data_IF_773147471683
#
_entry.id   IF_773147471683
#
_cell.length_a   1.000
_cell.length_b   1.000
_cell.length_c   1.000
_cell.angle_alpha   90.00
_cell.angle_beta   90.00
_cell.angle_gamma   90.00
#
_symmetry.space_group_name_H-M   'P 1'
#
loop_
_entity.id
_entity.type
_entity.pdbx_description
1 polymer ?
#
# COMPACT_ATOMS: atom_id res chain seq x y z
N UNK A 1 -15.40 -75.23 -24.32
CA UNK A 1 -14.60 -75.05 -25.13
C UNK A 1 -15.58 -73.43 -25.67
N UNK A 2 -15.47 -71.82 -25.02
CA UNK A 2 -15.93 -70.98 -25.85
C UNK A 2 -15.24 -69.84 -26.25
N UNK A 3 -15.50 -69.48 -27.21
CA UNK A 3 -14.30 -68.56 -27.90
C UNK A 3 -14.38 -67.23 -27.37
N UNK A 4 -12.83 -66.38 -27.06
CA UNK A 4 -12.79 -65.17 -26.75
C UNK A 4 -12.96 -63.97 -28.22
N UNK A 5 -13.97 -63.23 -28.13
CA UNK A 5 -14.10 -62.28 -29.47
C UNK A 5 -13.27 -60.93 -28.36
N UNK A 6 -12.30 -60.31 -29.07
CA UNK A 6 -11.11 -59.45 -29.12
C UNK A 6 -12.39 -58.28 -30.37
N UNK A 7 -13.17 -57.15 -29.40
CA UNK A 7 -13.36 -55.95 -29.58
C UNK A 7 -12.15 -55.10 -29.30
N UNK A 8 -11.75 -54.27 -30.47
CA UNK A 8 -11.57 -53.21 -30.69
C UNK A 8 -12.30 -51.87 -30.60
N UNK A 9 -12.26 -51.45 -29.30
CA UNK A 9 -12.94 -50.06 -29.04
C UNK A 9 -11.79 -49.35 -29.26
N UNK A 10 -12.47 -48.03 -29.84
CA UNK A 10 -12.23 -46.77 -30.09
C UNK A 10 -11.02 -45.70 -28.83
N UNK A 11 -10.34 -45.14 -29.17
CA UNK A 11 -9.19 -44.12 -28.90
C UNK A 11 -10.19 -42.97 -28.54
N UNK A 12 -10.88 -42.69 -27.38
CA UNK A 12 -11.75 -41.31 -27.79
C UNK A 12 -10.31 -40.46 -26.88
N UNK A 13 -9.88 -39.67 -27.41
CA UNK A 13 -8.92 -38.60 -27.62
C UNK A 13 -9.88 -37.32 -26.64
N UNK A 14 -9.52 -37.68 -25.27
CA UNK A 14 -10.00 -36.54 -24.59
C UNK A 14 -9.48 -35.26 -24.93
N UNK A 15 -9.95 -34.23 -25.61
CA UNK A 15 -9.94 -32.50 -25.74
C UNK A 15 -10.20 -32.22 -23.94
N UNK A 16 -9.09 -32.51 -23.32
CA UNK A 16 -8.35 -31.79 -22.32
C UNK A 16 -8.83 -29.79 -23.03
N UNK A 17 -9.96 -29.61 -22.56
CA UNK A 17 -10.29 -27.97 -23.17
C UNK A 17 -9.28 -27.24 -21.67
N UNK A 18 -8.46 -26.81 -22.39
CA UNK A 18 -7.09 -25.35 -21.63
C UNK A 18 -8.32 -24.90 -21.52
N UNK A 19 -8.65 -25.01 -19.79
CA UNK A 19 -9.40 -23.36 -19.25
C UNK A 19 -8.44 -22.32 -19.82
N UNK A 20 -8.98 -21.62 -20.65
CA UNK A 20 -7.95 -20.41 -20.38
C UNK A 20 -8.52 -19.70 -19.43
N UNK A 21 -7.55 -19.99 -18.96
CA UNK A 21 -7.64 -19.01 -17.48
C UNK A 21 -6.83 -17.73 -17.32
N UNK A 22 -7.91 -16.83 -17.51
CA UNK A 22 -7.48 -15.55 -17.64
C UNK A 22 -6.63 -14.85 -16.41
N UNK A 23 -5.65 -14.86 -16.94
CA UNK A 23 -4.32 -14.71 -16.02
C UNK A 23 -4.50 -12.88 -15.83
N UNK A 24 -4.78 -12.35 -14.75
CA UNK A 24 -5.05 -10.81 -14.32
C UNK A 24 -3.92 -10.52 -14.82
N UNK A 25 -4.04 -8.92 -15.66
CA UNK A 25 -2.40 -8.19 -15.23
C UNK A 25 -2.58 -7.28 -14.32
N UNK A 26 -1.80 -7.47 -13.53
CA UNK A 26 -0.97 -6.24 -12.83
C UNK A 26 -0.02 -4.92 -13.26
N UNK A 27 -0.86 -4.01 -13.26
CA UNK A 27 0.45 -2.70 -13.16
C UNK A 27 0.22 -2.06 -11.78
N UNK A 28 2.00 -1.95 -11.48
CA UNK A 28 2.19 -1.55 -9.79
C UNK A 28 2.43 0.19 -10.32
N UNK A 29 1.80 1.09 -9.90
CA UNK A 29 2.17 2.66 -10.39
C UNK A 29 3.59 2.80 -9.24
N UNK A 30 4.56 2.87 -9.32
CA UNK A 30 5.48 3.11 -8.53
C UNK A 30 6.58 1.96 -7.91
N UNK A 31 7.59 1.42 -8.06
CA UNK A 31 8.25 0.38 -7.66
C UNK A 31 9.12 0.89 -6.48
N UNK A 32 8.92 1.66 -5.33
CA UNK A 32 9.63 1.96 -4.47
C UNK A 32 8.84 0.37 -3.41
N UNK A 33 9.13 1.59 -2.34
CA UNK A 33 9.25 0.63 -0.37
C UNK A 33 7.78 0.15 -0.43
N UNK A 34 6.50 0.29 -1.32
CA UNK A 34 5.40 -0.06 -1.18
C UNK A 34 5.32 -1.15 -2.46
N UNK A 35 5.34 -0.70 -3.49
CA UNK A 35 4.78 -1.19 -4.75
C UNK A 35 6.30 -2.12 -5.29
N UNK A 36 7.58 -2.17 -4.79
CA UNK A 36 8.26 -3.21 -5.14
C UNK A 36 8.32 -4.21 -4.84
N UNK A 37 8.19 -4.39 -3.27
CA UNK A 37 7.57 -5.73 -2.79
C UNK A 37 6.46 -6.75 -3.08
N UNK A 38 5.41 -5.47 -3.63
CA UNK A 38 4.33 -6.29 -4.33
C UNK A 38 4.64 -6.98 -5.62
N UNK A 39 5.27 -6.08 -6.41
CA UNK A 39 5.73 -6.55 -7.79
C UNK A 39 6.90 -7.72 -7.96
N UNK A 40 7.70 -7.38 -6.77
CA UNK A 40 8.95 -9.00 -6.61
C UNK A 40 7.97 -10.10 -6.05
N UNK A 41 7.27 -10.26 -5.07
CA UNK A 41 6.49 -11.43 -4.93
C UNK A 41 5.05 -11.65 -5.94
N UNK A 42 4.58 -10.64 -7.07
CA UNK A 42 3.87 -11.36 -7.87
C UNK A 42 4.75 -11.77 -8.97
N UNK A 43 5.72 -11.18 -9.04
CA UNK A 43 6.61 -11.56 -10.47
C UNK A 43 7.18 -12.93 -10.46
N UNK A 44 7.86 -13.05 -8.82
CA UNK A 44 8.56 -14.43 -7.93
C UNK A 44 7.57 -15.26 -8.73
N UNK A 45 6.11 -15.32 -8.10
CA UNK A 45 4.88 -16.39 -8.63
C UNK A 45 4.44 -16.61 -9.77
N UNK A 46 5.03 -15.77 -10.79
CA UNK A 46 4.94 -16.09 -11.98
C UNK A 46 3.31 -14.83 -12.58
N UNK A 47 3.02 -13.97 -11.79
CA UNK A 47 1.94 -13.00 -12.11
C UNK A 47 2.43 -12.45 -13.32
N UNK A 48 1.44 -11.77 -14.32
CA UNK A 48 1.78 -10.95 -15.25
C UNK A 48 1.62 -9.60 -14.72
N UNK A 49 2.82 -9.05 -14.11
CA UNK A 49 3.18 -7.67 -13.82
C UNK A 49 3.94 -6.96 -14.30
N UNK A 50 3.64 -5.57 -14.56
CA UNK A 50 4.24 -4.37 -14.88
C UNK A 50 4.45 -3.03 -14.04
N UNK A 51 5.84 -3.23 -13.83
CA UNK A 51 6.15 -1.89 -12.72
C UNK A 51 6.57 -0.55 -13.36
N UNK A 52 5.79 -0.02 -13.05
CA UNK A 52 6.10 1.66 -13.48
C UNK A 52 6.90 2.12 -12.82
N UNK A 53 8.46 2.61 -12.82
CA UNK A 53 9.32 3.01 -12.53
C UNK A 53 9.96 4.12 -13.08
N UNK A 54 10.86 5.36 -12.99
CA UNK A 54 11.72 5.94 -13.28
C UNK A 54 13.16 5.94 -13.53
N UNK A 55 13.69 7.01 -14.24
CA UNK A 55 15.20 7.62 -14.05
C UNK A 55 15.79 6.37 -13.80
N UNK A 56 17.01 6.28 -13.05
CA UNK A 56 18.15 5.46 -12.71
C UNK A 56 16.98 4.05 -11.91
N UNK A 57 16.48 4.18 -11.27
CA UNK A 57 15.74 2.98 -10.61
C UNK A 57 15.03 2.11 -12.08
N UNK A 58 14.41 2.72 -12.68
CA UNK A 58 13.93 1.85 -13.70
C UNK A 58 14.92 1.34 -14.90
N UNK A 59 16.26 2.28 -15.27
CA UNK A 59 17.57 1.44 -16.11
C UNK A 59 17.74 0.16 -15.05
N UNK A 60 18.22 0.46 -13.74
CA UNK A 60 18.84 -0.82 -13.15
C UNK A 60 17.74 -1.59 -13.53
N UNK A 61 15.99 -1.60 -12.96
CA UNK A 61 15.35 -3.16 -13.01
C UNK A 61 15.18 -3.71 -14.60
N UNK A 62 15.73 -2.90 -15.59
CA UNK A 62 15.72 -3.32 -16.92
C UNK A 62 17.18 -4.06 -17.14
N UNK A 63 17.93 -3.22 -16.54
CA UNK A 63 19.77 -3.90 -17.05
C UNK A 63 19.91 -5.09 -16.17
N UNK A 64 19.31 -5.11 -14.59
CA UNK A 64 19.51 -5.84 -13.54
C UNK A 64 18.81 -6.63 -13.34
N UNK A 65 17.50 -6.66 -13.14
CA UNK A 65 16.20 -6.87 -12.47
C UNK A 65 15.46 -6.36 -11.36
N UNK A 66 15.10 -7.06 -10.34
CA UNK A 66 14.60 -6.13 -9.18
C UNK A 66 15.18 -7.31 -7.93
N UNK A 67 16.15 -6.62 -7.22
CA UNK A 67 16.83 -7.34 -5.77
C UNK A 67 15.95 -7.22 -4.89
N UNK A 68 15.60 -8.03 -3.77
CA UNK A 68 15.51 -7.89 -2.64
C UNK A 68 16.03 -8.48 -1.63
N UNK A 69 16.93 -7.62 -0.67
CA UNK A 69 17.55 -7.86 0.38
C UNK A 69 16.52 -7.58 1.52
N UNK A 70 16.47 -9.13 1.86
CA UNK A 70 15.72 -9.46 3.21
C UNK A 70 16.02 -9.32 4.51
N UNK A 71 16.38 -8.15 5.04
CA UNK A 71 17.56 -8.37 6.25
C UNK A 71 16.91 -9.06 7.53
N UNK A 72 15.76 -9.08 7.66
CA UNK A 72 14.91 -9.98 8.72
C UNK A 72 15.37 -11.74 8.77
N UNK A 73 16.23 -12.20 7.53
CA UNK A 73 16.42 -13.28 7.41
C UNK A 73 17.83 -13.51 6.72
N UNK A 74 18.48 -12.02 6.73
CA UNK A 74 19.64 -12.77 5.65
C UNK A 74 20.06 -12.90 4.48
N UNK A 75 18.55 -13.17 3.64
CA UNK A 75 19.24 -13.42 2.03
C UNK A 75 19.12 -12.32 0.95
N UNK A 76 19.71 -12.30 -0.07
CA UNK A 76 19.26 -11.33 -1.06
C UNK A 76 19.11 -12.67 -2.41
N UNK A 77 17.91 -11.57 -3.06
CA UNK A 77 17.21 -12.38 -3.98
C UNK A 77 17.01 -11.10 -5.54
N UNK A 78 17.43 -11.83 -6.77
CA UNK A 78 17.46 -10.80 -7.69
C UNK A 78 16.72 -11.78 -8.62
N UNK A 79 15.38 -11.13 -9.43
CA UNK A 79 14.83 -11.56 -10.47
C UNK A 79 14.54 -10.58 -11.58
N UNK A 80 14.55 -11.26 -12.27
CA UNK A 80 13.89 -10.20 -13.74
C UNK A 80 12.22 -9.71 -13.74
N UNK A 81 11.99 -8.60 -14.01
CA UNK A 81 10.93 -8.02 -14.05
C UNK A 81 10.73 -6.88 -15.12
N UNK A 82 9.26 -6.90 -15.28
CA UNK A 82 8.85 -6.31 -16.18
C UNK A 82 8.87 -4.55 -15.58
N UNK A 83 9.72 -3.68 -16.48
CA UNK A 83 9.46 -2.47 -16.19
C UNK A 83 9.34 -1.46 -16.92
N UNK A 84 8.68 -0.26 -16.92
CA UNK A 84 8.33 0.86 -17.90
C UNK A 84 7.98 2.10 -17.14
N UNK A 85 7.93 3.21 -17.72
CA UNK A 85 7.82 4.73 -17.62
C UNK A 85 6.49 4.68 -17.98
N UNK A 86 5.57 5.94 -17.33
CA UNK A 86 4.06 5.89 -17.84
C UNK A 86 4.39 6.50 -19.00
N UNK A 87 5.01 6.71 -19.84
CA UNK A 87 4.95 7.71 -21.50
C UNK A 87 4.59 6.36 -22.40
N UNK A 88 5.61 4.96 -22.10
CA UNK A 88 6.00 4.13 -22.91
C UNK A 88 5.02 2.77 -22.71
N UNK A 89 4.12 2.81 -21.52
CA UNK A 89 2.99 2.04 -21.26
C UNK A 89 1.88 1.62 -22.14
N UNK A 90 1.61 0.67 -22.80
CA UNK A 90 0.46 0.88 -23.98
C UNK A 90 -0.28 -0.43 -23.71
N UNK A 91 -0.38 -1.23 -22.84
CA UNK A 91 -1.36 -2.15 -22.09
C UNK A 91 -2.18 -1.51 -21.54
N UNK A 92 -3.56 -2.90 -20.94
CA UNK A 92 -4.60 -1.99 -20.51
C UNK A 92 -4.87 -3.68 -19.18
N UNK A 93 -4.59 -3.04 -17.93
CA UNK A 93 -4.34 -3.58 -16.81
C UNK A 93 -5.90 -4.06 -16.35
N UNK A 94 -5.68 -5.24 -15.67
CA UNK A 94 -6.80 -5.91 -14.49
C UNK A 94 -7.12 -4.95 -13.74
N UNK A 95 -5.37 -4.64 -13.02
CA UNK A 95 -5.39 -4.87 -11.59
C UNK A 95 -4.38 -3.54 -11.46
N UNK A 96 -4.91 -2.27 -11.46
CA UNK A 96 -3.58 -0.68 -10.57
C UNK A 96 -3.58 -0.70 -9.45
N UNK A 97 -2.37 -1.51 -9.09
CA UNK A 97 -1.67 -0.86 -7.86
C UNK A 97 -1.55 0.77 -7.38
N UNK A 98 -1.43 1.43 -6.87
CA UNK A 98 -1.32 2.58 -6.91
C UNK A 98 -0.29 2.94 -6.01
N UNK A 99 0.81 3.23 -5.85
CA UNK A 99 2.20 2.81 -4.88
C UNK A 99 2.82 4.37 -4.63
N UNK A 100 2.73 5.39 -5.29
CA UNK A 100 2.87 6.68 -5.19
C UNK A 100 3.15 7.26 -3.86
N UNK A 101 4.04 8.46 -3.58
CA UNK A 101 3.96 9.17 -2.56
C UNK A 101 2.71 10.22 -2.60
N UNK A 102 2.01 10.60 -1.83
CA UNK A 102 0.88 11.01 -1.81
C UNK A 102 1.26 12.79 -3.06
N UNK A 103 2.06 13.09 -2.59
CA UNK A 103 2.29 14.35 -3.67
C UNK A 103 1.91 14.38 -5.54
N UNK A 104 2.25 12.96 -5.20
CA UNK A 104 2.10 12.53 -6.77
C UNK A 104 1.15 11.62 -7.12
N UNK A 105 -0.17 12.17 -6.45
CA UNK A 105 -1.57 11.01 -6.64
C UNK A 105 -2.18 11.04 -7.69
N UNK A 106 -2.19 12.34 -8.01
CA UNK A 106 -3.01 13.39 -8.83
C UNK A 106 -2.62 13.32 -10.41
N UNK A 107 -1.01 13.37 -10.17
CA UNK A 107 -0.43 13.39 -11.13
C UNK A 107 -0.61 11.53 -12.31
N UNK A 108 -1.38 10.61 -11.27
CA UNK A 108 -1.30 9.24 -12.00
C UNK A 108 -2.78 9.60 -12.90
N UNK A 109 -3.42 10.15 -12.49
CA UNK A 109 -4.50 10.15 -12.75
C UNK A 109 -4.90 10.08 -14.75
N UNK A 110 -4.40 11.00 -15.39
CA UNK A 110 -4.32 10.68 -16.78
C UNK A 110 -3.51 9.74 -17.08
N UNK A 111 -2.63 9.15 -16.76
CA UNK A 111 -2.10 8.34 -16.62
C UNK A 111 -3.16 6.77 -16.56
N UNK A 112 -3.37 6.78 -15.29
CA UNK A 112 -4.92 5.76 -15.41
C UNK A 112 -5.66 5.66 -16.43
N UNK A 113 -6.37 6.47 -16.73
CA UNK A 113 -7.04 7.01 -17.80
C UNK A 113 -6.96 6.66 -19.25
N UNK A 114 -5.67 6.92 -19.24
CA UNK A 114 -5.18 6.32 -20.60
C UNK A 114 -5.14 4.69 -20.84
N UNK A 115 -5.11 4.16 -19.87
CA UNK A 115 -4.43 2.77 -19.75
C UNK A 115 -5.76 1.92 -19.17
N UNK A 116 -6.78 2.19 -18.43
CA UNK A 116 -7.58 1.69 -18.11
C UNK A 116 -8.35 1.14 -19.09
N UNK A 117 -9.49 -0.03 -19.04
CA UNK A 117 -10.25 -0.65 -19.39
C UNK A 117 -11.32 -1.17 -18.71
N UNK A 118 -12.72 -1.03 -19.27
CA UNK A 118 -14.01 -0.65 -17.96
C UNK A 118 -14.03 -1.33 -17.16
N UNK A 119 -13.38 -2.92 -16.75
CA UNK A 119 -13.42 -3.53 -15.70
C UNK A 119 -12.19 -3.69 -14.89
N UNK A 120 -11.22 -2.60 -15.29
CA UNK A 120 -9.65 -2.20 -14.32
C UNK A 120 -10.55 -1.84 -13.24
N UNK A 121 -10.31 -2.41 -11.77
CA UNK A 121 -9.83 -2.01 -10.32
C UNK A 121 -8.87 -1.25 -9.78
N UNK A 122 -8.79 0.05 -9.52
CA UNK A 122 -7.87 0.48 -8.94
C UNK A 122 -7.32 0.10 -7.45
N UNK A 123 -5.95 0.33 -6.61
CA UNK A 123 -6.50 0.18 -5.82
C UNK A 123 -5.03 0.80 -5.13
N UNK A 124 -5.38 2.30 -4.38
CA UNK A 124 -4.71 3.19 -3.63
C UNK A 124 -3.71 2.45 -2.54
N UNK A 125 -2.93 2.29 -2.30
CA UNK A 125 -2.23 1.73 -1.42
C UNK A 125 -0.70 2.51 -1.11
N UNK A 126 -1.34 3.60 -0.30
CA UNK A 126 -0.56 4.67 0.74
C UNK A 126 -0.55 5.02 1.74
N UNK A 127 0.13 6.01 2.75
CA UNK A 127 -0.03 5.91 3.86
C UNK A 127 -1.00 7.36 4.61
N UNK A 128 -1.47 7.65 3.62
CA UNK A 128 -2.15 8.56 3.58
C UNK A 128 -4.07 8.25 3.42
N UNK A 129 -4.85 8.58 4.51
CA UNK A 129 -6.36 8.27 4.58
C UNK A 129 -6.79 8.50 3.56
N UNK A 130 -7.90 8.12 2.94
CA UNK A 130 -8.97 9.01 1.91
C UNK A 130 -8.75 8.89 0.59
N UNK A 131 -7.42 8.15 0.12
CA UNK A 131 -6.59 8.64 -1.02
C UNK A 131 -7.43 7.82 -2.48
N UNK A 132 -8.49 6.29 -1.81
CA UNK A 132 -9.52 5.93 -2.55
C UNK A 132 -10.60 6.91 -3.14
N UNK A 133 -11.11 7.11 -2.19
CA UNK A 133 -12.35 8.18 -2.35
C UNK A 133 -12.16 9.10 -3.54
N UNK A 134 -10.41 9.94 -2.86
CA UNK A 134 -10.30 10.74 -3.84
C UNK A 134 -9.85 10.92 -5.26
N UNK A 135 -9.77 9.52 -5.49
CA UNK A 135 -8.99 8.79 -7.02
C UNK A 135 -10.69 8.68 -7.97
N UNK A 136 -11.65 7.80 -6.80
CA UNK A 136 -12.74 7.75 -7.26
C UNK A 136 -13.84 8.61 -8.15
N UNK A 137 -13.12 9.99 -7.46
CA UNK A 137 -14.26 11.14 -7.56
C UNK A 137 -13.51 11.74 -9.29
N UNK A 138 -11.97 11.51 -9.17
CA UNK A 138 -11.61 11.77 -10.66
C UNK A 138 -11.55 10.46 -11.55
N UNK A 139 -12.26 9.03 -11.21
CA UNK A 139 -12.36 8.27 -12.03
C UNK A 139 -13.51 7.51 -11.92
N UNK A 140 -14.68 8.35 -12.11
CA UNK A 140 -15.85 7.81 -11.89
C UNK A 140 -16.20 6.57 -12.72
N UNK A 141 -15.85 6.37 -13.96
CA UNK A 141 -15.93 5.52 -14.74
C UNK A 141 -15.40 3.61 -14.62
N UNK A 142 -14.67 3.86 -13.61
CA UNK A 142 -14.17 2.31 -12.99
C UNK A 142 -14.15 2.05 -12.03
N UNK A 143 -13.84 1.17 -10.71
CA UNK A 143 -13.74 0.99 -9.29
C UNK A 143 -12.58 1.54 -8.93
N UNK A 144 -12.82 2.28 -8.06
CA UNK A 144 -11.33 2.50 -7.22
C UNK A 144 -11.69 1.94 -5.75
N UNK A 145 -11.16 1.24 -4.75
CA UNK A 145 -11.03 1.12 -4.17
C UNK A 145 -10.35 1.83 -2.59
N UNK A 146 -10.65 1.47 -1.16
CA UNK A 146 -9.55 1.47 -0.64
C UNK A 146 -8.52 0.74 -0.27
N UNK A 147 -6.88 0.87 0.12
CA UNK A 147 -6.41 -0.16 0.61
C UNK A 147 -5.42 0.56 1.34
N UNK A 148 -4.94 -0.33 2.12
CA UNK A 148 -3.42 0.11 3.10
C UNK A 148 -2.90 -1.26 3.17
N UNK A 149 -1.61 -1.35 3.63
CA UNK A 149 -0.60 -2.56 3.68
C UNK A 149 0.38 -2.21 4.54
N UNK A 150 0.99 -3.04 5.69
CA UNK A 150 1.94 -3.44 6.33
C UNK A 150 3.03 -4.07 5.70
N UNK A 151 4.09 -3.12 5.28
CA UNK A 151 5.45 -3.45 4.67
C UNK A 151 6.40 -2.02 5.47
N UNK A 152 7.77 -3.20 5.67
CA UNK A 152 8.77 -2.11 6.07
C UNK A 152 9.61 -2.49 4.75
N UNK A 153 10.07 -1.71 4.01
CA UNK A 153 11.16 -1.73 2.78
C UNK A 153 11.45 -0.26 2.14
N UNK A 154 12.34 -0.20 1.56
CA UNK A 154 13.14 0.91 1.01
C UNK A 154 14.06 0.69 -0.17
N UNK A 155 14.15 1.64 -0.87
CA UNK A 155 15.17 1.94 -2.00
C UNK A 155 16.65 2.09 -1.09
N UNK A 156 17.42 1.09 -1.21
CA UNK A 156 19.22 0.83 -1.29
C UNK A 156 19.52 1.65 -2.42
N UNK A 157 19.42 1.10 -3.35
CA UNK A 157 20.01 1.80 -4.67
C UNK A 157 19.08 1.39 -5.86
N UNK A 158 19.08 2.15 -6.59
CA UNK A 158 18.52 1.68 -8.04
C UNK A 158 18.87 0.06 -8.25
N UNK A 159 17.33 -0.68 -8.85
CA UNK A 159 17.46 -1.87 -8.73
C UNK A 159 17.22 -2.83 -7.46
N UNK A 160 17.64 -2.08 -6.25
CA UNK A 160 17.67 -2.71 -4.77
C UNK A 160 16.99 -2.25 -4.01
N UNK A 161 16.21 -2.82 -3.25
CA UNK A 161 15.03 -2.47 -2.02
C UNK A 161 15.80 -3.69 -1.11
N UNK A 162 15.79 -2.96 0.55
CA UNK A 162 15.60 -3.63 1.64
C UNK A 162 14.53 -3.94 2.17
N UNK A 163 13.94 -5.10 2.64
CA UNK A 163 12.61 -5.46 3.21
C UNK A 163 13.16 -5.67 4.77
N UNK A 164 12.99 -5.06 5.96
CA UNK A 164 13.36 -4.67 7.21
C UNK A 164 12.82 -5.98 8.05
N UNK A 165 11.19 -6.14 7.40
CA UNK A 165 10.66 -6.79 8.38
C UNK A 165 10.25 -8.08 7.56
N UNK A 166 9.83 -9.30 7.93
CA UNK A 166 8.52 -10.22 7.16
C UNK A 166 7.20 -9.87 6.89
N UNK A 167 7.06 -8.90 7.32
CA UNK A 167 5.52 -8.12 7.59
C UNK A 167 5.07 -8.06 5.86
N UNK A 168 4.25 -8.91 4.83
CA UNK A 168 3.73 -8.13 4.09
C UNK A 168 2.34 -8.03 3.70
N UNK A 169 1.17 -7.28 4.24
CA UNK A 169 0.17 -7.39 4.11
C UNK A 169 -0.78 -6.89 3.61
N UNK A 170 -1.56 -6.68 2.68
CA UNK A 170 -2.40 -5.58 2.10
C UNK A 170 -3.97 -5.69 2.66
N UNK A 171 -4.39 -4.84 3.12
CA UNK A 171 -5.87 -4.71 3.12
C UNK A 171 -6.51 -3.88 1.94
N UNK A 172 -7.68 -4.46 1.81
CA UNK A 172 -8.29 -3.56 0.33
C UNK A 172 -10.33 -3.63 0.71
N UNK A 173 -10.75 -3.12 0.05
CA UNK A 173 -12.46 -3.18 -0.27
C UNK A 173 -12.73 -2.50 -0.72
N UNK A 174 -14.03 -2.33 -0.81
CA UNK A 174 -15.14 -0.91 -1.17
C UNK A 174 -15.58 -0.38 -0.47
N UNK A 175 -15.94 1.50 -0.16
CA UNK A 175 -16.34 1.61 0.23
C UNK A 175 -17.55 1.58 0.81
N UNK A 176 -18.45 1.26 -0.67
CA UNK A 176 -19.88 0.86 -0.53
C UNK A 176 -20.11 -0.87 -0.53
N UNK A 177 -20.36 -1.53 0.23
CA UNK A 177 -20.83 -3.43 -0.54
C UNK A 177 -21.80 -3.00 -1.52
N UNK A 178 -22.38 -2.09 -2.04
CA UNK A 178 -23.01 -2.14 -3.35
C UNK A 178 -22.09 -2.30 -4.63
N UNK A 179 -20.59 -1.87 -4.36
CA UNK A 179 -20.07 -1.84 -5.44
C UNK A 179 -18.98 -3.14 -5.47
N UNK A 180 -19.33 -4.38 -4.44
CA UNK A 180 -18.43 -5.53 -4.72
C UNK A 180 -18.75 -6.40 -5.56
N UNK A 181 -17.53 -6.72 -5.87
CA UNK A 181 -17.99 -7.78 -6.99
C UNK A 181 -16.33 -9.18 -7.03
N UNK A 182 -16.53 -10.18 -7.91
CA UNK A 182 -16.33 -11.25 -7.72
C UNK A 182 -14.67 -11.30 -7.96
N UNK A 183 -14.04 -10.31 -8.67
CA UNK A 183 -12.80 -10.10 -9.34
C UNK A 183 -11.81 -9.73 -7.88
N UNK A 184 -12.54 -9.01 -6.93
CA UNK A 184 -11.92 -8.72 -5.71
C UNK A 184 -11.59 -9.74 -5.22
N UNK A 185 -12.21 -10.75 -4.80
CA UNK A 185 -12.04 -11.97 -4.23
C UNK A 185 -10.37 -12.87 -4.99
N UNK A 186 -11.08 -12.33 -6.22
CA UNK A 186 -9.64 -13.13 -6.88
C UNK A 186 -8.46 -12.70 -6.96
N UNK A 187 -8.35 -11.11 -6.68
CA UNK A 187 -7.02 -10.46 -6.65
C UNK A 187 -7.01 -10.50 -5.03
N UNK A 188 -7.44 -10.90 -4.37
CA UNK A 188 -6.99 -11.17 -2.76
C UNK A 188 -6.51 -12.51 -2.59
N UNK A 189 -7.21 -13.40 -3.49
CA UNK A 189 -6.44 -15.56 -3.91
C UNK A 189 -4.95 -15.07 -4.33
N UNK A 190 -5.12 -14.27 -5.48
CA UNK A 190 -3.47 -13.97 -6.18
C UNK A 190 -2.64 -13.39 -5.21
N UNK A 191 -3.06 -12.64 -4.57
CA UNK A 191 -1.89 -11.85 -3.97
C UNK A 191 -1.61 -13.01 -2.74
N UNK A 192 -2.36 -13.70 -1.86
CA UNK A 192 -1.92 -14.96 -1.24
C UNK A 192 -1.44 -16.01 -1.63
N UNK A 193 -1.44 -16.38 -2.63
CA UNK A 193 -0.65 -17.30 -3.57
C UNK A 193 0.60 -16.89 -4.04
N UNK A 194 0.82 -15.80 -4.11
CA UNK A 194 2.21 -15.35 -3.82
C UNK A 194 2.67 -14.96 -2.96
N UNK A 195 2.11 -15.62 -2.23
CA UNK A 195 2.54 -15.29 -0.17
C UNK A 195 2.58 -13.68 0.25
N UNK A 196 1.71 -13.21 -0.19
CA UNK A 196 1.13 -12.04 0.44
C UNK A 196 0.10 -12.27 1.22
N UNK A 197 0.26 -12.01 2.56
CA UNK A 197 -1.01 -12.16 2.92
C UNK A 197 -1.90 -10.97 2.81
N UNK A 198 -3.54 -11.27 2.48
CA UNK A 198 -4.63 -10.51 1.72
C UNK A 198 -5.67 -10.25 2.66
N UNK A 199 -6.17 -9.43 2.48
CA UNK A 199 -7.49 -9.10 3.51
C UNK A 199 -8.71 -8.15 2.28
N UNK A 200 -9.60 -8.91 1.77
CA UNK A 200 -10.18 -8.27 1.69
C UNK A 200 -11.39 -7.81 2.78
N UNK A 201 -11.44 -6.60 3.14
CA UNK A 201 -12.49 -6.32 4.50
C UNK A 201 -13.76 -5.69 4.31
N UNK A 202 -14.72 -6.11 4.64
CA UNK A 202 -16.46 -5.09 4.31
C UNK A 202 -16.52 -3.75 5.44
N UNK A 203 -14.99 -3.89 6.01
CA UNK A 203 -15.32 -2.22 6.72
C UNK A 203 -13.64 -1.51 6.54
N UNK A 204 -13.07 -1.68 5.00
CA UNK A 204 -11.56 -0.57 4.84
C UNK A 204 -11.38 0.35 5.40
N UNK A 205 -12.82 1.54 5.33
CA UNK A 205 -12.34 2.58 6.05
C UNK A 205 -11.79 2.81 7.22
N UNK A 206 -12.78 1.49 8.58
CA UNK A 206 -11.60 1.67 9.61
C UNK A 206 -10.46 0.88 9.46
N UNK A 207 -10.05 -0.18 8.73
CA UNK A 207 -9.02 -0.84 8.65
C UNK A 207 -7.86 0.26 8.10
N UNK A 208 -7.97 0.98 7.22
CA UNK A 208 -7.35 2.22 6.93
C UNK A 208 -7.00 2.90 7.94
N UNK A 209 -8.46 3.72 8.89
CA UNK A 209 -8.03 4.53 9.86
C UNK A 209 -7.65 4.05 10.92
N UNK A 210 -7.66 2.59 11.20
CA UNK A 210 -6.62 2.07 12.33
C UNK A 210 -5.01 1.99 12.31
N UNK A 211 -4.96 1.97 10.70
CA UNK A 211 -3.46 1.85 10.30
C UNK A 211 -3.26 3.41 9.96
N UNK A 212 -3.71 4.31 9.88
CA UNK A 212 -3.29 5.63 9.84
C UNK A 212 -3.03 6.45 11.26
N UNK A 213 -4.04 5.89 12.34
CA UNK A 213 -4.00 5.88 13.71
C UNK A 213 -2.50 5.67 13.94
N UNK A 214 -1.39 5.63 13.94
CA UNK A 214 -0.28 4.90 14.04
C UNK A 214 0.74 5.23 13.30
N UNK A 215 0.79 5.89 11.47
CA UNK A 215 1.59 6.01 10.77
C UNK A 215 1.83 7.70 10.90
N UNK A 216 0.65 8.42 10.66
CA UNK A 216 0.14 10.15 11.14
C UNK A 216 0.45 10.01 12.41
N UNK A 217 0.26 9.63 13.50
CA UNK A 217 0.66 9.98 14.75
C UNK A 217 2.05 10.21 15.18
N UNK A 218 2.82 9.24 14.53
CA UNK A 218 4.46 8.85 15.16
C UNK A 218 5.37 9.68 13.91
N UNK A 219 4.68 10.12 13.14
CA UNK A 219 5.47 10.87 11.99
C UNK A 219 5.34 12.08 12.10
N UNK A 220 4.07 12.59 12.41
CA UNK A 220 4.26 14.03 12.90
C UNK A 220 4.41 14.69 14.29
N UNK A 221 4.38 13.66 15.19
CA UNK A 221 5.18 14.18 16.81
C UNK A 221 6.87 13.63 16.09
N UNK A 222 7.16 12.59 15.46
CA UNK A 222 8.44 12.22 15.18
C UNK A 222 9.65 13.67 14.48
N UNK A 223 8.43 14.41 14.03
CA UNK A 223 8.77 15.47 13.10
C UNK A 223 8.75 16.83 14.15
N UNK A 224 8.02 16.83 14.76
CA UNK A 224 8.00 18.24 15.82
C UNK A 224 8.53 18.13 17.20
N UNK A 225 9.46 16.85 17.31
CA UNK A 225 9.94 16.45 18.70
C UNK A 225 11.40 15.75 18.03
N UNK A 226 11.37 16.22 17.13
CA UNK A 226 12.77 15.18 16.14
C UNK A 226 13.15 14.14 16.94
N UNK A 227 12.09 13.09 17.76
CA UNK A 227 12.34 11.98 18.35
C UNK A 227 12.07 10.99 17.50
N UNK A 228 12.76 9.64 17.88
CA UNK A 228 13.16 8.31 17.53
C UNK A 228 11.77 7.79 18.40
N UNK A 229 11.67 5.79 17.64
CA UNK A 229 11.18 5.16 18.56
C UNK A 229 11.02 5.20 19.54
N UNK A 230 12.72 4.86 20.43
CA UNK A 230 12.84 5.27 22.02
C UNK A 230 12.33 6.07 22.73
N UNK A 231 12.59 7.47 21.98
CA UNK A 231 11.39 8.37 23.30
C UNK A 231 10.20 8.56 22.91
N UNK A 232 9.35 7.52 22.11
CA UNK A 232 8.39 7.34 22.53
C UNK A 232 8.09 6.51 23.08
N UNK A 233 9.02 5.41 23.76
CA UNK A 233 8.99 4.38 24.69
C UNK A 233 8.94 4.77 26.17
N UNK A 234 9.74 5.59 26.06
CA UNK A 234 9.84 6.17 27.68
C UNK A 234 9.03 7.27 27.93
N UNK A 235 8.40 7.53 28.76
CA UNK A 235 7.75 8.34 29.82
C UNK A 235 8.08 10.18 29.41
N UNK A 236 7.19 10.88 28.91
CA UNK A 236 7.26 12.03 28.92
C UNK A 236 6.59 12.88 27.64
N UNK A 237 6.98 13.85 27.33
CA UNK A 237 6.32 14.26 26.43
C UNK A 237 6.03 13.96 24.88
N UNK A 238 7.11 13.68 24.55
CA UNK A 238 6.56 13.28 23.02
C UNK A 238 5.65 11.52 22.93
N UNK A 239 6.25 10.43 23.77
CA UNK A 239 4.86 9.63 23.95
C UNK A 239 3.60 9.95 24.44
N UNK A 240 3.36 11.48 24.91
CA UNK A 240 2.02 11.92 25.55
C UNK A 240 1.36 12.19 24.05
N UNK A 241 1.83 13.27 23.75
CA UNK A 241 1.36 14.01 22.32
C UNK A 241 1.45 12.81 21.40
N UNK A 242 1.91 11.78 21.18
CA UNK A 242 1.76 10.80 20.41
C UNK A 242 0.46 9.77 20.72
N UNK A 243 0.01 9.48 21.93
CA UNK A 243 -1.00 9.13 22.33
C UNK A 243 -2.15 10.15 22.47
N UNK A 244 -2.22 11.29 22.35
CA UNK A 244 -3.14 11.92 21.99
C UNK A 244 -3.70 11.98 20.64
N UNK A 245 -2.53 12.27 19.63
CA UNK A 245 -2.85 12.31 18.11
C UNK A 245 -3.51 10.80 18.07
N UNK A 246 -3.14 9.95 18.69
CA UNK A 246 -3.91 8.10 18.48
C UNK A 246 -5.55 8.49 18.94
N UNK A 247 -5.87 9.16 19.97
CA UNK A 247 -6.99 9.40 20.59
C UNK A 247 -7.80 10.42 19.18
N UNK A 248 -7.45 11.32 19.03
CA UNK A 248 -8.03 12.74 18.31
C UNK A 248 -8.32 11.40 16.89
N UNK A 249 -7.71 10.93 16.08
CA UNK A 249 -7.84 10.24 15.15
C UNK A 249 -9.41 9.58 14.89
N UNK A 250 -9.18 8.40 16.92
CA UNK A 250 -9.99 7.77 17.19
C UNK A 250 -11.31 8.63 17.13
N UNK A 251 -11.60 9.89 17.59
CA UNK A 251 -12.92 11.01 17.20
C UNK A 251 -12.90 11.02 16.32
N UNK A 252 -12.13 11.18 15.27
CA UNK A 252 -12.31 11.33 13.75
C UNK A 252 -13.14 10.40 13.43
N UNK A 253 -12.62 8.94 13.93
CA UNK A 253 -13.18 8.23 12.87
C UNK A 253 -14.63 7.68 13.49
N UNK A 254 -14.79 7.67 14.81
CA UNK A 254 -15.96 7.85 15.50
C UNK A 254 -16.89 8.84 14.59
N UNK A 255 -16.54 10.06 14.36
CA UNK A 255 -17.69 11.20 13.34
C UNK A 255 -18.07 10.41 12.17
N UNK A 256 -16.83 10.18 11.83
CA UNK A 256 -16.96 9.47 10.39
C UNK A 256 -17.49 7.96 10.11
N UNK A 257 -18.19 7.76 11.57
CA UNK A 257 -19.03 6.55 11.56
C UNK A 257 -18.16 5.46 10.92
N UNK A 258 -16.95 5.05 11.31
CA UNK A 258 -15.84 3.93 11.51
C UNK A 258 -14.95 4.06 12.84
N UNK A 259 -15.86 4.02 13.96
CA UNK A 259 -15.21 3.57 15.12
C UNK A 259 -14.14 2.30 15.54
N UNK A 260 -13.52 2.88 15.95
CA UNK A 260 -12.53 1.43 16.59
C UNK A 260 -13.31 0.57 17.47
N UNK A 261 -13.03 -0.16 17.27
CA UNK A 261 -13.36 -1.56 18.20
C UNK A 261 -12.24 -2.27 18.97
N UNK A 262 -11.10 -1.55 19.20
CA UNK A 262 -9.65 -1.60 19.93
C UNK A 262 -9.28 0.06 20.21
N UNK A 263 -8.18 -0.84 21.59
CA UNK A 263 -7.37 0.44 22.43
C UNK A 263 -6.34 0.76 21.43
N UNK A 264 -6.59 1.55 20.34
CA UNK A 264 -5.70 2.03 18.96
C UNK A 264 -4.27 2.42 19.71
N UNK A 265 -4.39 2.57 20.78
CA UNK A 265 -3.20 3.26 22.09
C UNK A 265 -2.23 2.46 22.62
N UNK A 266 -3.10 1.37 23.06
CA UNK A 266 -1.99 0.42 23.81
C UNK A 266 -1.82 -0.49 22.30
N UNK A 267 -2.47 -0.52 21.49
CA UNK A 267 -2.14 -1.56 20.00
C UNK A 267 -0.74 -1.21 19.43
N UNK A 268 -1.25 1.17 19.42
CA UNK A 268 0.25 1.42 18.71
C UNK A 268 1.33 1.31 19.41
N UNK A 269 1.77 1.62 20.43
CA UNK A 269 2.51 0.85 21.31
C UNK A 269 3.13 -0.13 21.58
N UNK A 270 2.08 -1.02 21.55
CA UNK A 270 3.08 -2.39 21.30
C UNK A 270 3.52 -2.43 20.16
N UNK A 271 3.01 -1.78 19.12
CA UNK A 271 3.90 -1.81 17.52
C UNK A 271 5.23 -1.13 17.42
N UNK A 272 4.94 -0.13 17.93
CA UNK A 272 6.26 1.07 18.36
C UNK A 272 7.46 0.02 19.26
N UNK A 273 7.21 -0.93 20.47
CA UNK A 273 7.88 -1.43 20.87
C UNK A 273 8.81 -2.39 20.28
N UNK A 274 8.50 -2.99 18.92
CA UNK A 274 8.57 -4.07 17.95
C UNK A 274 9.99 -3.46 17.41
N UNK A 275 10.15 -1.98 17.27
CA UNK A 275 10.91 -1.06 16.16
C UNK A 275 12.49 -1.28 16.59
N UNK A 276 13.38 -0.92 15.85
CA UNK A 276 14.77 -0.26 16.77
C UNK A 276 14.76 0.79 17.23
N UNK A 277 15.46 0.94 18.81
CA UNK A 277 15.31 2.21 19.40
C UNK A 277 15.45 3.74 18.52
N UNK A 278 16.01 3.66 17.18
CA UNK A 278 16.94 4.62 16.58
C UNK A 278 15.75 4.62 15.27
N UNK A 279 14.70 4.04 15.27
CA UNK A 279 14.09 3.99 14.17
C UNK A 279 13.01 5.25 13.77
N UNK A 280 13.38 5.70 12.44
CA UNK A 280 12.24 7.00 12.38
C UNK A 280 11.37 6.85 10.98
N UNK A 281 10.48 7.66 10.79
CA UNK A 281 9.46 7.32 10.14
C UNK A 281 10.07 7.73 8.38
N UNK A 282 9.75 7.36 7.47
CA UNK A 282 10.07 7.59 6.07
C UNK A 282 9.49 8.80 5.81
N UNK A 283 8.47 9.76 6.27
CA UNK A 283 8.40 11.25 6.83
C UNK A 283 9.73 12.06 7.05
N UNK A 284 10.02 11.49 8.58
CA UNK A 284 10.86 12.45 9.00
C UNK A 284 12.61 12.25 8.00
N UNK A 285 12.52 11.04 7.15
CA UNK A 285 13.86 10.89 6.14
C UNK A 285 13.96 11.67 5.13
N UNK A 286 12.39 11.70 4.63
CA UNK A 286 12.25 12.72 3.50
C UNK A 286 12.51 14.25 3.51
N UNK A 287 11.88 14.54 5.04
CA UNK A 287 12.07 16.07 5.02
C UNK A 287 13.71 16.46 5.63
N UNK A 288 14.56 15.48 6.59
CA UNK A 288 15.49 15.67 6.88
C UNK A 288 16.62 15.38 5.85
N UNK A 289 16.57 14.80 5.24
CA UNK A 289 17.29 14.68 3.62
C UNK A 289 16.69 16.10 2.80
N UNK A 290 16.08 17.24 2.86
CA UNK A 290 15.43 18.11 2.05
C UNK A 290 14.80 17.67 0.82
N UNK A 291 14.10 16.97 1.18
CA UNK A 291 12.72 16.10 -0.55
C UNK A 291 11.83 16.08 -0.14
N UNK A 292 10.72 16.38 -0.55
CA UNK A 292 9.23 16.23 -0.67
C UNK A 292 8.85 15.03 0.08
N UNK A 293 8.16 15.74 0.94
CA UNK A 293 7.43 14.71 1.96
C UNK A 293 5.87 14.97 2.35
N UNK A 294 5.63 13.92 3.30
CA UNK A 294 4.19 13.64 2.87
C UNK A 294 3.28 14.14 3.98
N UNK A 295 4.10 15.39 4.59
CA UNK A 295 3.16 16.43 5.81
C UNK A 295 1.87 16.72 5.18
N UNK A 296 1.45 16.77 4.31
CA UNK A 296 0.10 17.57 3.99
C UNK A 296 -0.59 16.43 3.79
N UNK A 297 -0.74 15.11 3.98
CA UNK A 297 -1.31 14.21 3.95
C UNK A 297 -1.59 13.33 5.15
N UNK A 298 -0.35 13.38 6.15
CA UNK A 298 0.03 12.49 7.42
C UNK A 298 -0.05 14.07 8.68
N UNK A 299 -0.52 15.06 8.27
CA UNK A 299 -0.57 15.84 9.06
C UNK A 299 -1.59 17.09 9.03
N UNK A 300 -1.75 18.08 7.89
CA UNK A 300 -2.76 18.97 7.58
C UNK A 300 -4.09 18.41 7.16
N UNK A 301 -3.96 16.85 6.31
CA UNK A 301 -5.13 16.28 6.87
C UNK A 301 -5.99 15.87 7.62
N UNK A 302 -5.13 15.89 8.50
CA UNK A 302 -6.13 15.50 10.05
C UNK A 302 -6.73 16.55 10.83
N UNK A 303 -5.81 17.59 10.18
CA UNK A 303 -6.61 19.05 10.83
C UNK A 303 -7.81 19.91 9.76
N UNK A 304 -7.70 19.24 8.22
CA UNK A 304 -8.94 19.49 7.85
C UNK A 304 -10.13 18.69 7.95
N UNK A 305 -9.90 17.34 7.96
CA UNK A 305 -11.36 16.20 8.94
C UNK A 305 -11.39 16.79 9.77
N UNK A 306 -10.60 17.38 10.86
CA UNK A 306 -11.08 17.80 12.23
C UNK A 306 -12.17 18.88 11.73
N UNK A 307 -11.81 19.83 11.02
CA UNK A 307 -12.94 20.69 10.67
C UNK A 307 -13.78 20.35 10.08
N UNK A 308 -14.03 19.16 8.92
CA UNK A 308 -14.92 19.14 8.14
C UNK A 308 -15.73 18.05 9.03
N UNK A 309 -15.22 17.27 10.08
CA UNK A 309 -16.62 16.58 10.57
C UNK A 309 -16.92 17.55 12.42
N UNK A 310 -16.05 18.67 12.69
CA UNK A 310 -15.93 19.37 13.95
C UNK A 310 -15.84 18.36 14.85
N UNK A 311 -14.31 18.39 14.53
CA UNK A 311 -13.62 17.27 16.02
C UNK A 311 -12.28 17.57 16.21
N UNK A 312 -12.78 18.55 17.52
CA UNK A 312 -11.13 19.07 17.83
C UNK A 312 -9.90 17.99 17.61
N UNK A 313 -8.93 18.83 16.99
CA UNK A 313 -8.02 18.07 16.95
C UNK A 313 -6.48 18.87 17.64
N UNK A 314 -6.36 19.60 18.62
CA UNK A 314 -5.40 20.19 19.22
C UNK A 314 -3.73 19.95 19.07
N UNK A 315 -3.58 18.60 19.21
CA UNK A 315 -2.36 18.46 19.27
C UNK A 315 -1.78 18.05 18.00
N UNK A 316 -2.49 17.87 16.75
CA UNK A 316 -2.28 18.05 15.10
C UNK A 316 -2.28 20.06 14.77
N UNK A 317 -3.23 20.12 15.66
CA UNK A 317 -3.11 22.04 15.09
C UNK A 317 -2.16 22.20 15.69
N UNK A 318 -1.09 22.03 17.06
CA UNK A 318 -0.17 22.43 17.31
C UNK A 318 1.29 22.15 16.77
N UNK A 319 1.25 20.90 15.92
CA UNK A 319 2.72 20.23 14.93
C UNK A 319 2.31 20.88 13.90
N UNK A 320 1.24 21.06 13.08
CA UNK A 320 0.58 22.01 11.83
C UNK A 320 1.20 23.12 12.11
N UNK A 321 0.77 24.28 13.24
CA UNK A 321 1.19 25.47 13.31
C UNK A 321 2.77 25.69 13.05
N UNK A 322 3.56 24.49 13.54
CA UNK A 322 5.27 24.59 13.72
C UNK A 322 5.35 24.41 12.83
N UNK A 323 5.10 23.36 12.01
CA UNK A 323 6.04 22.70 10.38
C UNK A 323 5.76 23.78 9.11
N UNK A 324 3.97 24.79 9.80
CA UNK A 324 3.90 25.30 8.54
C UNK A 324 5.14 26.59 8.51
N UNK A 325 6.09 26.95 9.81
CA UNK A 325 6.74 28.08 9.83
C UNK A 325 7.70 27.77 9.14
N UNK A 326 8.49 26.24 9.55
CA UNK A 326 9.79 25.73 9.89
C UNK A 326 9.77 26.02 8.26
N UNK A 327 8.81 25.23 7.17
CA UNK A 327 9.12 24.36 5.93
C UNK A 327 8.79 25.06 4.84
N UNK A 328 8.96 26.42 5.19
CA UNK A 328 8.17 27.18 4.09
C UNK A 328 9.46 27.23 3.43
#
# INVERSE_FOLDING_TARGET
MQKYRRDRGGSSGGIIERLDVNIMKYLIIGAGGTGGPLGFYLTKAGKDVTLIARGAHLKALNEHGLTMDRLWNGTTETIPVKAVDMEHYDEQPDVILVCVKGYSLDDTVPFIRKVMKKNTIVIPILNIYGTGGKLQKQLPEILVTDGCIYVAAAIKAPGVLEQYGKVLSLVFGVRDQSESRPELEEIRADLESCGIRALLSHHIQRAALEKFSYVSPIGAAGLYYNATAADFMKEGTPRESFKEMIREIGALAEAMGHPFHKDMVTRNLEVLSTLAPEATTSMQRDVMAGKPSEIDGLVYEVVRLGKEYDVPVPEYEKVAAKLSKELK
#
